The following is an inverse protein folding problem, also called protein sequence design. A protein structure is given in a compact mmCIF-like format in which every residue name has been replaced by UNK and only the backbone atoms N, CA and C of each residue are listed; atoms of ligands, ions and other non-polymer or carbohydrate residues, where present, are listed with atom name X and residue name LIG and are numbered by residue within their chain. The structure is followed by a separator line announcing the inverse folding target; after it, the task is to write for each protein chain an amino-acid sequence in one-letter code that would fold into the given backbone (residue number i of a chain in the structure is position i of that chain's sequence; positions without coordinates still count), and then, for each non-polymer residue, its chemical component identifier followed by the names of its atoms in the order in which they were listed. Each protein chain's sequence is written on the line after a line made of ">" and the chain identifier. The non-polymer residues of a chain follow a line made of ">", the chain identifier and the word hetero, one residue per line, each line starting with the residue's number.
data_IF_321423656392
#
_entry.id   IF_321423656392
#
_cell.length_a   1.000
_cell.length_b   1.000
_cell.length_c   1.000
_cell.angle_alpha   90.00
_cell.angle_beta   90.00
_cell.angle_gamma   90.00
#
_symmetry.space_group_name_H-M   'P 1'
#
loop_
_entity.id
_entity.type
_entity.pdbx_description
1 polymer ?
#
# COMPACT_ATOMS: atom_id res chain seq x y z
N UNK A 1 -22.82 19.35 -2.89
CA UNK A 1 -22.14 18.44 -4.10
C UNK A 1 -20.93 18.13 -3.32
N UNK A 2 -20.75 17.19 -2.33
CA UNK A 2 -19.63 16.67 -1.71
C UNK A 2 -18.69 16.46 -2.68
N UNK A 3 -17.37 17.01 -3.29
CA UNK A 3 -16.36 16.92 -3.53
C UNK A 3 -15.74 15.57 -3.23
N UNK A 4 -15.74 14.35 -3.25
CA UNK A 4 -15.15 13.21 -2.93
C UNK A 4 -14.15 13.72 -4.11
N UNK A 5 -12.56 14.23 -3.76
CA UNK A 5 -11.64 14.00 -4.18
C UNK A 5 -11.14 12.20 -4.17
N UNK A 6 -11.70 11.88 -5.68
CA UNK A 6 -11.34 10.35 -6.29
C UNK A 6 -9.67 10.59 -6.28
N UNK A 7 -8.72 9.53 -5.32
CA UNK A 7 -7.33 9.61 -5.66
C UNK A 7 -7.31 9.12 -6.50
N UNK A 8 -6.86 9.44 -7.70
CA UNK A 8 -6.95 8.82 -8.76
C UNK A 8 -5.53 8.07 -8.73
N UNK A 9 -5.30 6.48 -8.44
CA UNK A 9 -4.12 5.74 -8.11
C UNK A 9 -3.70 5.32 -9.61
N UNK A 10 -2.48 5.41 -9.58
CA UNK A 10 -1.51 4.72 -10.93
C UNK A 10 -1.34 3.07 -11.03
N UNK A 11 -1.94 3.09 -12.32
CA UNK A 11 -2.05 1.69 -12.33
C UNK A 11 -0.28 0.57 -11.87
N UNK A 12 -1.51 -0.47 -10.64
CA UNK A 12 -0.69 -1.56 -10.04
C UNK A 12 -1.17 -0.69 -8.41
N UNK A 13 -1.69 -0.33 -8.01
CA UNK A 13 -2.59 0.80 -7.27
C UNK A 13 -3.92 0.73 -6.88
N UNK A 14 -4.34 1.04 -5.90
CA UNK A 14 -5.73 1.11 -5.73
C UNK A 14 -5.96 2.35 -4.39
N UNK A 15 -6.78 2.62 -4.84
CA UNK A 15 -7.94 3.69 -3.47
C UNK A 15 -8.17 3.08 -2.16
N UNK A 16 -7.42 3.54 -1.22
CA UNK A 16 -8.43 2.48 0.20
C UNK A 16 -8.26 4.21 1.05
N UNK A 17 -9.38 4.43 2.11
CA UNK A 17 -9.66 5.68 2.73
C UNK A 17 -9.16 4.71 4.17
N UNK A 18 -8.26 5.98 4.97
CA UNK A 18 -8.12 5.10 6.56
C UNK A 18 -8.04 6.38 6.97
N UNK A 19 -8.65 6.47 8.58
CA UNK A 19 -9.15 7.32 9.78
C UNK A 19 -7.79 8.25 10.00
N UNK A 20 -6.50 7.99 10.10
CA UNK A 20 -5.04 8.09 10.52
C UNK A 20 -3.98 8.10 9.56
N UNK A 21 -3.82 9.16 8.72
CA UNK A 21 -2.43 9.13 8.39
C UNK A 21 -1.27 9.45 8.49
N UNK A 22 -1.69 9.81 9.70
CA UNK A 22 -0.22 10.14 10.57
C UNK A 22 0.71 9.16 11.26
N UNK A 23 0.13 8.21 11.78
CA UNK A 23 0.79 6.83 11.63
C UNK A 23 1.39 6.50 10.17
N UNK A 24 2.59 7.11 10.22
CA UNK A 24 3.66 7.72 9.36
C UNK A 24 4.42 5.65 8.81
N UNK A 25 4.75 5.96 7.81
CA UNK A 25 5.67 5.11 7.14
C UNK A 25 5.25 3.65 6.33
N UNK A 26 4.57 2.71 7.11
CA UNK A 26 3.87 1.64 6.08
C UNK A 26 2.78 2.02 5.88
N UNK A 27 2.53 2.26 4.50
CA UNK A 27 1.02 2.34 4.22
C UNK A 27 0.55 0.79 4.08
N UNK A 28 -0.50 1.33 5.01
CA UNK A 28 -1.55 0.25 5.63
C UNK A 28 -1.41 -1.23 4.23
N UNK A 29 -1.05 -2.67 4.73
CA UNK A 29 -1.16 -3.50 3.75
C UNK A 29 -0.33 -3.40 2.73
N UNK A 30 0.30 -2.83 2.65
CA UNK A 30 1.29 -2.69 1.31
C UNK A 30 2.85 -2.80 1.74
N UNK A 31 3.46 -3.81 0.86
CA UNK A 31 4.43 -4.28 1.22
C UNK A 31 5.72 -3.17 0.65
N UNK A 32 6.87 -3.18 0.92
CA UNK A 32 8.21 -2.70 0.57
C UNK A 32 9.07 -3.50 -0.03
N UNK A 33 9.83 -3.29 -0.72
CA UNK A 33 11.27 -4.43 -1.41
C UNK A 33 11.69 -4.27 -0.06
N UNK A 34 11.90 -3.52 0.42
CA UNK A 34 13.02 -3.67 2.09
C UNK A 34 11.88 -4.52 3.32
N UNK A 35 10.45 -4.10 2.98
CA UNK A 35 9.98 -5.18 4.30
C UNK A 35 8.61 -5.61 3.22
N UNK A 36 8.73 -7.11 2.30
CA UNK A 36 7.42 -7.44 1.46
C UNK A 36 6.46 -8.11 1.87
N UNK A 37 6.20 -8.57 3.03
CA UNK A 37 5.35 -8.50 3.49
C UNK A 37 3.99 -7.81 3.99
N UNK A 38 2.96 -7.75 3.62
CA UNK A 38 1.41 -6.12 3.78
C UNK A 38 1.87 -6.42 5.29
N UNK A 39 1.62 -5.71 6.06
CA UNK A 39 1.26 -5.50 7.10
C UNK A 39 -0.13 -5.44 7.63
N UNK A 40 -0.82 -6.36 8.63
CA UNK A 40 -2.35 -6.24 8.52
C UNK A 40 -2.85 -4.57 9.10
N UNK A 41 -3.96 -4.39 8.52
CA UNK A 41 -4.37 -3.22 9.00
C UNK A 41 -5.76 -2.86 9.26
N UNK A 42 -4.91 -3.23 11.09
CA UNK A 42 -5.80 -3.08 11.86
C UNK A 42 -6.16 -1.64 12.07
N UNK A 43 -6.55 -0.10 11.29
CA UNK A 43 -7.08 0.82 11.35
C UNK A 43 -7.38 1.43 9.70
N UNK A 44 -7.83 0.63 9.09
CA UNK A 44 -8.39 1.47 7.61
C UNK A 44 -9.62 0.94 7.83
N UNK A 45 -10.61 1.12 8.82
CA UNK A 45 -12.02 1.21 8.30
C UNK A 45 -12.64 2.86 8.73
N UNK A 46 -12.81 3.11 7.78
CA UNK A 46 -13.55 4.66 8.06
C UNK A 46 -14.87 4.24 7.88
N UNK A 47 -15.51 4.26 8.63
CA UNK A 47 -17.16 4.70 9.24
C UNK A 47 -17.64 5.56 8.84
N UNK A 48 -18.41 5.91 7.86
CA UNK A 48 -19.26 7.25 7.48
C UNK A 48 -19.74 7.96 9.02
N UNK A 49 -19.70 7.22 9.91
CA UNK A 49 -20.49 7.59 11.08
C UNK A 49 -19.69 8.08 12.31
N UNK A 50 -18.33 8.05 12.08
CA UNK A 50 -17.21 8.80 12.70
C UNK A 50 -17.06 9.96 11.83
N UNK A 51 -16.77 11.47 12.75
CA UNK A 51 -16.14 12.42 12.65
C UNK A 51 -15.00 12.06 12.08
N UNK A 52 -14.51 11.27 11.65
CA UNK A 52 -12.70 11.26 11.67
C UNK A 52 -12.72 11.83 10.31
N UNK A 53 -11.25 12.76 10.39
CA UNK A 53 -10.66 13.07 8.99
C UNK A 53 -10.08 11.71 8.00
N UNK A 54 -11.11 11.51 7.50
CA UNK A 54 -10.88 10.02 6.88
C UNK A 54 -9.92 10.71 5.32
N UNK A 55 -8.62 10.01 4.94
CA UNK A 55 -7.84 10.38 3.95
C UNK A 55 -7.89 9.32 2.95
N UNK A 56 -7.95 9.16 1.91
CA UNK A 56 -7.87 8.95 0.29
C UNK A 56 -6.35 8.56 0.55
N UNK A 57 -5.66 7.12 0.48
CA UNK A 57 -4.47 7.00 -0.48
C UNK A 57 -4.53 5.93 -0.88
N UNK A 58 -3.07 5.87 -1.75
CA UNK A 58 -3.08 4.66 -3.21
C UNK A 58 -2.35 3.82 -2.63
N UNK A 59 -2.55 2.51 -2.57
CA UNK A 59 -1.99 1.26 -1.90
C UNK A 59 -1.47 0.48 -3.05
N UNK A 60 -0.67 0.21 -3.25
CA UNK A 60 -0.12 -1.28 -3.87
C UNK A 60 -1.30 -2.70 -3.77
N UNK A 61 -1.77 -3.17 -5.21
CA UNK A 61 -2.48 -4.05 -5.52
C UNK A 61 -1.69 -5.05 -4.72
N UNK A 62 -2.68 -6.25 -4.19
CA UNK A 62 -2.23 -7.04 -3.41
C UNK A 62 -1.04 -7.91 -4.56
N UNK A 63 -0.26 -8.65 -3.59
CA UNK A 63 0.93 -9.18 -4.37
C UNK A 63 2.18 -8.26 -4.41
N UNK A 64 1.99 -6.61 -4.91
CA UNK A 64 2.81 -5.85 -5.33
C UNK A 64 3.40 -5.07 -4.50
N UNK A 65 4.72 -4.68 -4.37
CA UNK A 65 4.88 -3.73 -3.21
C UNK A 65 5.99 -2.47 -3.95
N UNK A 66 5.82 -1.59 -3.07
CA UNK A 66 6.29 -0.31 -3.72
C UNK A 66 7.77 -0.08 -3.62
N UNK A 67 8.40 0.16 -4.84
CA UNK A 67 9.59 0.76 -5.10
C UNK A 67 9.90 1.42 -4.33
N UNK A 68 11.09 1.77 -3.89
CA UNK A 68 12.11 3.10 -4.02
C UNK A 68 12.05 4.14 -5.10
N UNK A 69 11.05 4.07 -6.57
CA UNK A 69 10.67 5.22 -7.38
C UNK A 69 9.52 5.55 -6.68
N UNK A 70 8.68 5.26 -5.56
CA UNK A 70 7.62 5.16 -5.39
C UNK A 70 5.98 4.33 -6.58
N UNK A 71 6.86 3.63 -7.97
CA UNK A 71 5.81 2.63 -8.29
C UNK A 71 5.51 1.33 -7.75
N UNK A 72 3.96 1.03 -7.49
CA UNK A 72 3.77 -1.07 -7.40
C UNK A 72 4.29 -1.20 -8.17
N UNK A 73 5.50 -2.22 -8.21
CA UNK A 73 5.94 -3.26 -9.18
C UNK A 73 5.85 -4.67 -8.25
N UNK A 74 6.01 -5.90 -9.29
CA UNK A 74 5.88 -6.83 -8.52
C UNK A 74 7.54 -7.22 -7.56
N UNK A 75 7.33 -8.02 -6.86
CA UNK A 75 8.44 -8.18 -5.44
C UNK A 75 9.36 -8.26 -6.70
N UNK A 76 9.32 -9.44 -8.14
CA UNK A 76 10.73 -9.32 -8.50
C UNK A 76 11.47 -8.93 -9.03
N UNK A 77 10.44 -7.43 -8.96
CA UNK A 77 11.30 -6.37 -9.68
C UNK A 77 11.96 -5.74 -9.11
N UNK A 78 11.99 -6.21 -7.53
CA UNK A 78 12.93 -5.34 -6.49
C UNK A 78 14.28 -5.83 -6.85
N UNK A 79 15.31 -5.21 -6.39
CA UNK A 79 16.82 -5.24 -6.41
C UNK A 79 17.07 -6.80 -5.85
N UNK A 80 18.18 -7.33 -6.52
CA UNK A 80 18.66 -8.47 -6.09
C UNK A 80 19.28 -8.58 -4.99
N UNK A 81 18.83 -9.48 -4.30
CA UNK A 81 19.26 -9.41 -2.59
C UNK A 81 18.37 -8.54 -1.51
N UNK A 82 17.35 -7.63 -2.16
CA UNK A 82 16.34 -7.38 -1.33
C UNK A 82 15.65 -8.31 -0.71
N UNK A 83 14.92 -7.86 0.20
CA UNK A 83 14.13 -8.91 1.02
C UNK A 83 12.61 -9.42 0.21
N UNK A 84 12.54 -8.05 -0.90
CA UNK A 84 11.31 -8.16 -1.66
C UNK A 84 11.76 -9.05 -2.86
N UNK A 85 12.60 -9.13 -3.17
CA UNK A 85 13.19 -10.16 -4.59
C UNK A 85 13.39 -11.30 -4.17
N UNK A 86 13.90 -11.58 -2.41
CA UNK A 86 13.86 -13.45 -2.50
C UNK A 86 12.75 -13.63 -1.96
N UNK A 87 11.51 -12.49 -1.41
CA UNK A 87 10.33 -12.63 -1.33
C UNK A 87 9.56 -13.57 -2.93
N UNK A 88 9.58 -13.23 -3.78
CA UNK A 88 9.36 -13.38 -4.81
C UNK A 88 9.95 -14.34 -5.40
N UNK A 89 11.27 -14.65 -5.00
CA UNK A 89 11.66 -16.14 -5.25
C UNK A 89 11.26 -17.28 -4.73
N UNK A 90 10.85 -17.11 -3.51
CA UNK A 90 10.41 -18.32 -2.40
C UNK A 90 9.22 -18.25 -2.89
N UNK A 91 8.14 -17.62 -3.60
CA UNK A 91 6.59 -17.91 -3.95
C UNK A 91 7.06 -18.14 -5.29
N UNK A 92 7.58 -18.47 -5.66
CA UNK A 92 7.86 -19.05 -7.22
C UNK A 92 8.14 -20.61 -7.00
N UNK A 93 8.22 -21.25 -5.96
CA UNK A 93 8.72 -22.07 -5.89
C UNK A 93 8.01 -23.17 -5.26
#
# INVERSE_FOLDING_TARGET
>A
IYDVQVVECPGGEHTKSCKNSNSRSKSCGEGTCDDPEPQPCEDCECSPDDDDDCQDKCVCNNGNVRQRTGECREPSDCPEGTPGFEYAQKKRK
#
